data_IF_243247485524
#
_entry.id   IF_243247485524
#
_cell.length_a   1.000
_cell.length_b   1.000
_cell.length_c   1.000
_cell.angle_alpha   90.00
_cell.angle_beta   90.00
_cell.angle_gamma   90.00
#
_symmetry.space_group_name_H-M   'P 1'
#
loop_
_entity.id
_entity.type
_entity.pdbx_description
1 polymer ?
#
# COMPACT_ATOMS: atom_id res chain seq x y z
N UNK A 1 2.35 15.46 -6.56
CA UNK A 1 2.97 13.71 -6.41
C UNK A 1 2.52 13.30 -5.03
N UNK A 2 2.61 14.33 -3.87
CA UNK A 2 2.40 13.41 -2.38
C UNK A 2 0.72 13.54 -2.29
N UNK A 3 -0.29 14.08 -2.89
CA UNK A 3 -1.56 14.19 -2.61
C UNK A 3 -2.47 12.77 -2.90
N UNK A 4 -1.39 11.35 -3.34
CA UNK A 4 -2.68 10.16 -4.01
C UNK A 4 -2.92 9.24 -2.56
N UNK A 5 -1.36 9.39 -1.92
CA UNK A 5 -1.37 8.45 -1.02
C UNK A 5 -2.63 8.44 -0.01
N UNK A 6 -2.50 7.36 -0.13
CA UNK A 6 -3.69 6.88 1.41
C UNK A 6 -3.83 6.04 2.23
N UNK A 7 -3.94 5.85 3.56
CA UNK A 7 -3.53 5.50 4.70
C UNK A 7 -4.81 4.51 5.02
N UNK A 8 -4.95 3.52 5.76
CA UNK A 8 -6.33 2.42 6.32
C UNK A 8 -6.89 3.51 6.99
N UNK A 9 -8.01 3.58 6.48
CA UNK A 9 -9.48 4.15 7.20
C UNK A 9 -9.18 3.42 8.46
N UNK A 10 -9.11 2.47 8.92
CA UNK A 10 -9.70 1.40 9.97
C UNK A 10 -8.60 2.02 10.84
N UNK A 11 -7.67 2.12 10.72
CA UNK A 11 -6.48 2.21 11.60
C UNK A 11 -5.88 3.69 11.67
N UNK A 12 -6.96 4.43 10.83
CA UNK A 12 -6.52 5.93 10.71
C UNK A 12 -7.46 6.66 12.16
N UNK A 13 -8.60 5.92 11.69
CA UNK A 13 -9.92 6.06 12.93
C UNK A 13 -9.39 6.07 14.38
N UNK A 14 -8.90 5.05 14.58
CA UNK A 14 -8.27 4.99 16.60
C UNK A 14 -6.65 5.26 16.55
N UNK A 15 -6.45 6.18 15.85
CA UNK A 15 -5.12 7.12 15.68
C UNK A 15 -3.68 6.27 16.20
N UNK A 16 -4.16 5.07 15.41
CA UNK A 16 -2.97 3.97 15.78
C UNK A 16 -1.47 3.88 14.83
N UNK A 17 -0.24 3.85 15.02
CA UNK A 17 0.78 3.98 14.27
C UNK A 17 0.22 3.23 12.55
N UNK A 18 -0.03 4.46 11.77
CA UNK A 18 -0.12 3.83 10.42
C UNK A 18 1.26 3.74 9.66
N UNK A 19 2.04 2.73 9.45
CA UNK A 19 3.23 3.10 8.92
C UNK A 19 3.13 2.43 7.29
N UNK A 20 2.34 2.12 6.68
CA UNK A 20 2.19 2.17 5.02
C UNK A 20 0.99 2.73 5.11
N UNK A 21 1.32 3.20 3.53
CA UNK A 21 0.65 4.35 2.81
C UNK A 21 0.65 3.85 1.33
N UNK A 22 -1.03 3.42 0.50
CA UNK A 22 -0.86 3.37 -0.95
C UNK A 22 -1.57 4.13 -1.87
N UNK A 23 -0.49 4.72 -3.28
CA UNK A 23 -1.57 5.45 -3.94
C UNK A 23 -1.89 4.67 -5.16
N UNK A 24 -2.91 4.68 -5.77
CA UNK A 24 -3.76 3.93 -7.20
C UNK A 24 -2.94 5.12 -7.94
N UNK A 25 -2.08 4.44 -9.20
CA UNK A 25 -1.69 5.70 -10.31
C UNK A 25 -2.36 5.17 -11.61
N UNK A 26 -2.16 6.01 -12.80
CA UNK A 26 -2.81 5.46 -14.01
C UNK A 26 -1.28 4.12 -14.68
N UNK A 27 -0.43 4.03 -14.08
CA UNK A 27 0.49 3.23 -14.56
C UNK A 27 0.85 2.21 -13.10
N UNK A 28 0.56 2.28 -12.18
CA UNK A 28 0.17 1.07 -11.37
C UNK A 28 -0.36 1.30 -10.44
N UNK A 29 0.51 0.60 -9.21
CA UNK A 29 0.86 1.09 -7.50
C UNK A 29 1.55 1.31 -6.65
N UNK A 30 1.95 2.42 -6.41
CA UNK A 30 2.63 3.01 -5.03
C UNK A 30 3.12 2.89 -4.01
N UNK A 31 3.32 1.65 -3.31
CA UNK A 31 3.33 1.34 -1.96
C UNK A 31 4.33 1.56 -0.83
N UNK A 32 4.53 2.56 -0.07
CA UNK A 32 5.49 3.04 1.25
C UNK A 32 5.17 2.60 2.46
N UNK A 33 6.35 3.61 3.30
CA UNK A 33 6.41 3.53 4.84
C UNK A 33 6.16 5.27 5.25
N UNK A 34 5.15 5.09 5.46
CA UNK A 34 4.40 6.39 5.83
C UNK A 34 4.84 7.90 6.43
N UNK A 35 5.84 6.71 7.93
CA UNK A 35 6.95 7.54 8.42
C UNK A 35 8.11 7.73 7.97
N UNK A 36 8.81 7.03 6.78
CA UNK A 36 9.94 7.06 6.32
C UNK A 36 9.74 7.21 4.85
N UNK A 37 8.88 8.47 4.55
CA UNK A 37 8.68 8.60 3.01
C UNK A 37 10.20 8.80 1.85
N UNK A 38 11.17 9.22 2.81
CA UNK A 38 12.80 9.23 2.34
C UNK A 38 13.21 7.92 1.64
N UNK A 39 12.68 6.38 2.23
CA UNK A 39 12.95 5.22 2.25
C UNK A 39 13.19 5.10 0.61
N UNK A 40 12.17 5.56 0.30
CA UNK A 40 11.86 5.16 -1.20
C UNK A 40 10.46 4.62 -1.70
N UNK A 41 9.64 4.55 -2.92
CA UNK A 41 8.61 4.02 -2.29
C UNK A 41 8.44 2.60 -3.59
N UNK A 42 7.89 1.35 -3.75
CA UNK A 42 7.97 0.32 -4.27
C UNK A 42 6.54 0.68 -5.20
N UNK A 43 7.26 0.16 -6.52
CA UNK A 43 6.01 0.62 -7.77
C UNK A 43 5.85 -1.07 -8.30
N UNK A 44 4.37 -1.08 -8.65
CA UNK A 44 3.99 -2.63 -8.88
C UNK A 44 3.09 -2.19 -9.89
N UNK A 45 2.89 -3.23 -11.13
CA UNK A 45 1.80 -2.99 -12.19
C UNK A 45 0.46 -3.33 -11.49
N UNK A 46 -0.11 -2.97 -12.42
CA UNK A 46 -1.62 -3.18 -11.89
C UNK A 46 -1.82 -4.84 -11.87
N UNK A 47 -1.20 -5.60 -13.04
CA UNK A 47 -1.79 -6.97 -12.55
C UNK A 47 -0.68 -7.52 -11.88
N UNK A 48 0.07 -7.38 -11.54
CA UNK A 48 1.04 -7.56 -9.77
C UNK A 48 0.67 -7.42 -8.80
N UNK A 49 -0.39 -6.21 -8.73
CA UNK A 49 -0.87 -5.80 -7.45
C UNK A 49 -2.26 -6.35 -7.73
N UNK A 50 -3.07 -6.91 -8.27
CA UNK A 50 -4.01 -7.85 -8.23
C UNK A 50 -3.52 -9.15 -8.10
N UNK A 51 -2.76 -9.83 -8.52
CA UNK A 51 -2.00 -11.03 -8.75
C UNK A 51 -2.04 -11.09 -6.56
N UNK A 52 -0.95 -10.17 -5.90
CA UNK A 52 -0.58 -10.05 -4.90
C UNK A 52 -2.12 -10.19 -3.86
N UNK A 53 -3.04 -9.41 -4.44
CA UNK A 53 -4.20 -9.72 -3.33
C UNK A 53 -5.02 -10.66 -3.78
N UNK A 54 -4.79 -11.37 -4.33
CA UNK A 54 -5.94 -12.61 -4.77
C UNK A 54 -4.90 -13.61 -4.26
N UNK A 55 -3.60 -13.71 -4.02
CA UNK A 55 -2.68 -14.68 -3.19
C UNK A 55 -2.77 -14.63 -1.53
N UNK A 56 -3.08 -12.99 -1.48
CA UNK A 56 -3.46 -12.30 0.16
C UNK A 56 -4.80 -13.20 0.71
N UNK A 57 -5.83 -12.93 -0.22
CA UNK A 57 -7.20 -13.33 0.15
C UNK A 57 -7.16 -14.96 0.11
N UNK A 58 -6.37 -15.45 -0.51
CA UNK A 58 -6.01 -16.95 -0.12
C UNK A 58 -5.50 -17.62 0.67
N UNK A 59 -4.77 -16.67 1.45
CA UNK A 59 -3.96 -17.14 2.47
C UNK A 59 -2.60 -17.59 2.19
N UNK A 60 -1.90 -17.54 0.76
CA UNK A 60 -0.82 -17.82 0.21
C UNK A 60 0.20 -17.18 1.06
N UNK A 61 0.17 -15.99 2.09
CA UNK A 61 1.06 -15.66 2.72
C UNK A 61 1.29 -15.63 3.80
N UNK A 62 0.20 -16.49 4.91
CA UNK A 62 -0.06 -16.81 5.92
C UNK A 62 0.95 -18.29 6.46
N UNK A 63 2.29 -17.37 6.83
CA UNK A 63 3.39 -18.04 7.06
C UNK A 63 3.04 -18.26 8.59
#
# INVERSE_FOLDING_TARGET
MEGDFKTSSSTLRCKLYVCVEVAIKPEGVAVRDSKNRANGTLFFTHSEWNAFLDGAKKGEFDI
#
